data_IF_913162488589
#
_entry.id   IF_913162488589
#
_cell.length_a   1.000
_cell.length_b   1.000
_cell.length_c   1.000
_cell.angle_alpha   90.00
_cell.angle_beta   90.00
_cell.angle_gamma   90.00
#
_symmetry.space_group_name_H-M   'P 1'
#
loop_
_entity.id
_entity.type
_entity.pdbx_description
1 polymer ?
#
# COMPACT_ATOMS: atom_id res chain seq x y z
N UNK A 1 -34.10 -13.21 -13.72
CA UNK A 1 -33.34 -13.12 -14.58
C UNK A 1 -32.35 -11.63 -14.53
N UNK A 2 -31.33 -11.48 -14.21
CA UNK A 2 -30.17 -11.17 -14.53
C UNK A 2 -28.78 -11.67 -14.34
N UNK A 3 -28.12 -12.52 -15.11
CA UNK A 3 -26.75 -13.47 -14.75
C UNK A 3 -26.09 -12.84 -15.96
N UNK A 4 -24.57 -12.88 -15.39
CA UNK A 4 -23.30 -12.53 -16.63
C UNK A 4 -22.74 -11.21 -16.77
N UNK A 5 -21.89 -11.02 -16.35
CA UNK A 5 -21.29 -9.93 -16.74
C UNK A 5 -20.25 -9.92 -15.85
N UNK A 6 -18.93 -11.11 -16.07
CA UNK A 6 -17.35 -10.59 -15.70
C UNK A 6 -16.97 -12.20 -16.34
N UNK A 7 -16.58 -11.87 -17.47
CA UNK A 7 -15.95 -12.73 -18.74
C UNK A 7 -15.30 -11.65 -19.78
N UNK A 8 -14.18 -11.26 -19.66
CA UNK A 8 -13.75 -11.08 -20.88
C UNK A 8 -12.34 -9.94 -20.65
N UNK A 9 -10.86 -10.09 -21.00
CA UNK A 9 -9.72 -9.60 -21.09
C UNK A 9 -8.22 -10.41 -20.77
N UNK A 10 -8.29 -11.38 -21.23
CA UNK A 10 -7.12 -11.81 -21.36
C UNK A 10 -6.93 -12.66 -22.65
N UNK A 11 -6.90 -11.44 -23.79
CA UNK A 11 -6.31 -12.36 -25.23
C UNK A 11 -6.01 -11.22 -26.46
N UNK A 12 -4.61 -10.65 -26.51
CA UNK A 12 -4.08 -10.22 -27.49
C UNK A 12 -2.99 -9.88 -27.17
N UNK A 13 -1.99 -10.69 -27.89
CA UNK A 13 -0.63 -11.41 -28.57
C UNK A 13 -0.08 -12.23 -28.94
N UNK A 14 -1.01 -11.55 -30.60
CA UNK A 14 0.07 -12.83 -31.52
C UNK A 14 0.12 -11.89 -32.65
N UNK A 15 1.37 -11.96 -33.17
CA UNK A 15 1.84 -11.81 -34.95
C UNK A 15 2.19 -10.49 -34.90
N UNK A 16 3.82 -10.47 -34.91
CA UNK A 16 4.42 -10.44 -36.92
C UNK A 16 5.63 -10.80 -36.52
N UNK A 17 5.70 -12.46 -37.57
CA UNK A 17 7.26 -12.59 -37.97
C UNK A 17 7.21 -11.68 -39.69
N UNK A 18 8.56 -11.07 -40.01
CA UNK A 18 8.86 -11.16 -41.11
C UNK A 18 10.39 -10.71 -41.31
N UNK A 19 11.67 -11.55 -41.42
CA UNK A 19 12.71 -11.59 -42.63
C UNK A 19 12.46 -12.43 -43.68
N UNK A 20 13.55 -12.11 -44.86
CA UNK A 20 14.91 -11.36 -44.82
C UNK A 20 15.23 -10.81 -46.45
N UNK A 21 16.48 -10.62 -46.20
CA UNK A 21 17.59 -10.75 -47.62
C UNK A 21 17.51 -9.48 -48.79
N UNK A 22 18.64 -9.71 -49.17
CA UNK A 22 19.30 -8.96 -50.37
C UNK A 22 19.91 -7.84 -50.59
N UNK A 23 21.08 -7.65 -50.42
CA UNK A 23 22.19 -8.02 -51.23
C UNK A 23 23.35 -7.54 -51.19
N UNK A 24 24.58 -8.39 -51.41
CA UNK A 24 26.55 -7.64 -51.57
C UNK A 24 26.53 -7.61 -53.11
N UNK A 25 27.87 -7.58 -53.28
CA UNK A 25 29.16 -6.53 -53.06
C UNK A 25 29.47 -5.72 -54.59
N UNK A 26 30.34 -5.08 -54.34
CA UNK A 26 31.79 -4.55 -55.70
C UNK A 26 32.74 -3.79 -55.12
N UNK A 27 34.11 -3.89 -55.11
CA UNK A 27 35.12 -2.83 -55.31
C UNK A 27 35.48 -3.02 -56.78
N UNK A 28 37.08 -2.95 -56.97
CA UNK A 28 37.62 -1.95 -56.51
C UNK A 28 38.18 -0.98 -57.39
N UNK A 29 39.02 0.58 -57.07
CA UNK A 29 40.51 -0.24 -58.19
C UNK A 29 41.27 1.84 -57.46
N UNK A 30 42.17 1.73 -57.32
CA UNK A 30 43.61 2.03 -56.63
C UNK A 30 43.57 3.49 -57.98
N UNK A 31 44.85 4.90 -57.77
CA UNK A 31 45.83 5.35 -56.89
C UNK A 31 45.81 6.76 -57.07
N UNK A 32 47.01 7.21 -57.46
CA UNK A 32 47.84 8.14 -55.96
C UNK A 32 48.08 9.58 -56.49
N UNK A 33 48.77 9.92 -55.25
CA UNK A 33 49.15 11.29 -55.15
C UNK A 33 48.76 12.43 -54.19
N UNK A 34 49.31 13.77 -53.30
CA UNK A 34 50.32 13.94 -52.82
C UNK A 34 50.65 14.02 -51.43
N UNK A 35 51.58 13.81 -51.08
CA UNK A 35 51.66 14.70 -50.15
C UNK A 35 52.01 15.96 -50.15
N UNK A 36 51.08 16.63 -48.34
CA UNK A 36 51.31 17.70 -48.06
C UNK A 36 51.44 17.36 -46.36
N UNK A 37 53.02 18.46 -46.04
CA UNK A 37 53.10 18.11 -44.60
C UNK A 37 51.99 18.94 -43.90
N UNK A 38 51.47 18.64 -42.94
CA UNK A 38 50.51 18.98 -42.48
C UNK A 38 51.04 19.09 -40.93
N UNK A 39 50.73 20.42 -40.33
CA UNK A 39 51.12 20.56 -38.89
C UNK A 39 50.65 19.15 -37.99
N UNK A 40 51.41 18.62 -36.77
CA UNK A 40 50.76 17.99 -36.09
C UNK A 40 49.84 18.06 -35.06
N UNK A 41 48.67 17.78 -35.43
CA UNK A 41 47.73 17.76 -34.94
C UNK A 41 47.82 17.42 -33.40
N UNK A 42 47.36 18.43 -32.03
CA UNK A 42 47.41 17.45 -30.71
C UNK A 42 46.66 16.34 -31.01
N UNK A 43 47.49 15.07 -30.56
CA UNK A 43 47.58 14.09 -29.94
C UNK A 43 46.04 13.40 -30.00
N UNK A 44 45.27 13.28 -31.38
CA UNK A 44 43.92 11.61 -30.39
C UNK A 44 44.37 11.36 -29.54
N UNK A 45 43.76 11.57 -28.60
CA UNK A 45 43.10 10.66 -27.26
C UNK A 45 43.31 9.75 -27.60
N UNK A 46 44.25 8.34 -27.17
CA UNK A 46 44.44 6.91 -27.52
C UNK A 46 42.88 6.22 -26.72
N UNK A 47 42.68 5.79 -27.72
CA UNK A 47 41.70 4.78 -27.33
C UNK A 47 41.22 4.25 -26.42
N UNK A 48 40.41 4.64 -25.06
CA UNK A 48 39.95 3.83 -23.63
C UNK A 48 39.31 2.38 -24.22
N UNK A 49 40.43 1.44 -24.16
CA UNK A 49 39.80 0.22 -24.15
C UNK A 49 39.22 -0.45 -23.04
N UNK A 50 38.76 0.50 -22.24
CA UNK A 50 37.96 0.12 -20.84
C UNK A 50 36.60 -0.29 -21.15
N UNK A 51 36.52 -1.91 -20.68
CA UNK A 51 34.80 -2.31 -20.97
C UNK A 51 34.11 -2.51 -19.27
N UNK A 52 33.22 -1.71 -19.40
CA UNK A 52 32.72 -1.64 -18.15
C UNK A 52 31.66 -3.56 -18.01
N UNK A 53 31.97 -3.67 -16.97
CA UNK A 53 30.92 -5.14 -16.68
C UNK A 53 29.60 -4.81 -16.28
N UNK A 54 28.83 -5.13 -16.69
CA UNK A 54 27.49 -5.58 -16.33
C UNK A 54 27.01 -5.57 -15.04
N UNK A 55 26.28 -5.01 -14.08
CA UNK A 55 25.91 -5.18 -12.46
C UNK A 55 25.28 -6.79 -12.09
N UNK A 56 25.63 -7.06 -11.12
CA UNK A 56 25.53 -8.20 -10.78
C UNK A 56 24.33 -8.10 -9.34
N UNK A 57 23.96 -9.42 -9.11
CA UNK A 57 23.19 -9.01 -7.44
C UNK A 57 24.25 -8.76 -5.90
N UNK A 58 25.48 -8.96 -6.22
CA UNK A 58 26.46 -8.18 -5.35
C UNK A 58 27.01 -6.83 -5.54
N UNK A 59 26.22 -6.22 -6.60
CA UNK A 59 26.92 -5.26 -6.88
C UNK A 59 26.40 -4.23 -5.93
N UNK A 60 26.96 -2.84 -5.97
CA UNK A 60 26.43 -2.06 -5.19
C UNK A 60 25.13 -1.11 -5.68
N UNK A 61 24.50 -1.18 -4.99
CA UNK A 61 23.30 -0.06 -5.44
C UNK A 61 23.38 1.44 -5.74
N UNK A 62 23.22 2.13 -6.11
CA UNK A 62 22.97 3.46 -6.42
C UNK A 62 21.99 4.15 -5.49
N UNK A 63 22.19 5.47 -4.57
CA UNK A 63 21.74 5.85 -3.45
C UNK A 63 20.45 6.69 -4.84
N UNK A 64 19.47 6.64 -3.68
CA UNK A 64 18.47 7.29 -4.37
C UNK A 64 18.46 8.74 -3.92
N UNK A 65 18.69 9.84 -4.95
CA UNK A 65 18.62 11.39 -4.56
C UNK A 65 20.17 11.37 -4.76
N UNK A 66 19.86 13.05 -5.43
CA UNK A 66 21.50 13.17 -5.89
C UNK A 66 21.72 13.22 -7.41
N UNK A 67 22.87 13.27 -7.77
CA UNK A 67 23.47 14.27 -9.13
C UNK A 67 23.58 12.87 -10.11
N UNK A 68 22.45 12.58 -11.08
CA UNK A 68 22.66 11.22 -11.85
C UNK A 68 23.39 11.80 -12.92
N UNK A 69 24.66 11.70 -13.63
CA UNK A 69 24.95 12.42 -14.43
C UNK A 69 24.79 10.94 -16.19
N UNK A 70 24.25 11.50 -17.51
CA UNK A 70 24.28 11.07 -18.49
C UNK A 70 25.98 10.76 -18.87
N UNK A 71 26.82 9.39 -19.03
CA UNK A 71 27.88 8.87 -19.75
C UNK A 71 27.51 7.77 -20.89
N UNK A 72 28.43 8.23 -21.93
CA UNK A 72 28.95 7.07 -22.92
C UNK A 72 29.98 6.93 -22.86
N UNK A 73 29.94 5.00 -22.90
CA UNK A 73 31.33 3.98 -22.61
C UNK A 73 31.27 3.56 -23.58
N UNK A 74 32.53 3.20 -24.46
CA UNK A 74 32.62 2.45 -25.21
C UNK A 74 31.28 1.17 -25.56
N UNK A 75 30.97 0.84 -26.29
CA UNK A 75 30.01 -0.24 -27.03
C UNK A 75 30.38 -1.60 -26.52
N UNK A 76 30.20 -1.98 -25.45
CA UNK A 76 29.97 -3.76 -25.23
C UNK A 76 29.52 -4.81 -25.48
N UNK A 77 29.74 -6.23 -25.95
CA UNK A 77 29.06 -7.08 -26.28
C UNK A 77 27.21 -7.12 -25.31
N UNK A 78 27.25 -6.41 -24.40
CA UNK A 78 26.24 -6.85 -23.49
C UNK A 78 25.56 -5.31 -23.17
N UNK A 79 26.15 -4.41 -23.98
CA UNK A 79 25.47 -2.92 -23.63
C UNK A 79 26.01 -2.18 -24.77
N UNK A 80 25.43 -2.80 -26.06
CA UNK A 80 25.61 -2.24 -27.57
C UNK A 80 25.42 -0.56 -27.99
N UNK A 81 24.46 -0.40 -27.03
CA UNK A 81 24.31 1.46 -27.41
C UNK A 81 25.77 2.40 -26.30
N UNK A 82 26.00 1.95 -25.61
CA UNK A 82 26.83 2.50 -24.80
C UNK A 82 26.53 3.50 -23.79
N UNK A 83 25.10 3.67 -23.44
CA UNK A 83 24.56 4.46 -22.63
C UNK A 83 24.54 4.02 -21.43
N UNK A 84 24.94 4.56 -20.63
CA UNK A 84 25.29 4.45 -19.06
C UNK A 84 24.74 5.63 -18.38
N UNK A 85 24.49 5.48 -16.91
CA UNK A 85 24.50 6.47 -15.57
C UNK A 85 25.09 6.31 -14.69
N UNK A 86 25.74 7.26 -14.26
CA UNK A 86 26.89 7.63 -13.07
C UNK A 86 26.61 8.40 -12.12
N UNK A 87 26.67 7.98 -10.69
CA UNK A 87 26.28 8.25 -9.66
C UNK A 87 27.56 8.41 -9.17
N UNK A 88 28.24 9.77 -8.81
CA UNK A 88 29.88 9.89 -8.83
C UNK A 88 29.95 10.64 -7.42
N UNK A 89 31.07 9.82 -6.64
CA UNK A 89 31.38 10.83 -5.07
C UNK A 89 32.74 11.35 -5.39
N UNK A 90 33.04 12.92 -5.53
CA UNK A 90 33.57 13.54 -5.86
C UNK A 90 35.24 13.43 -4.92
N UNK A 91 34.96 13.03 -3.49
CA UNK A 91 35.47 13.08 -2.70
C UNK A 91 36.11 11.36 -2.84
N UNK A 92 35.58 10.37 -2.87
CA UNK A 92 36.32 8.77 -3.23
C UNK A 92 36.97 9.02 -4.61
N UNK A 93 36.65 10.23 -5.74
CA UNK A 93 37.01 10.10 -6.91
C UNK A 93 36.43 8.52 -7.37
N UNK A 94 34.73 8.18 -6.69
CA UNK A 94 34.10 6.84 -7.22
C UNK A 94 32.97 6.48 -8.21
N UNK A 95 32.70 6.43 -8.74
CA UNK A 95 31.37 6.80 -9.78
C UNK A 95 31.07 5.06 -9.31
N UNK A 96 29.90 4.84 -9.59
CA UNK A 96 28.71 3.92 -9.39
C UNK A 96 28.05 4.20 -10.65
N UNK A 97 28.29 3.04 -11.50
CA UNK A 97 27.42 3.67 -12.88
C UNK A 97 26.71 1.76 -13.28
N UNK A 98 25.86 2.32 -13.96
CA UNK A 98 24.36 1.21 -14.25
C UNK A 98 24.17 1.08 -16.02
N UNK A 99 23.38 0.48 -16.46
CA UNK A 99 22.99 0.54 -17.73
C UNK A 99 21.70 1.43 -18.08
N UNK A 100 21.65 2.34 -19.03
CA UNK A 100 20.27 3.56 -19.23
C UNK A 100 19.43 2.46 -19.39
N UNK A 101 19.63 1.24 -20.02
CA UNK A 101 17.90 0.47 -20.81
C UNK A 101 18.29 -1.20 -19.12
N UNK A 102 17.11 -1.70 -19.06
CA UNK A 102 16.94 -3.27 -18.56
C UNK A 102 17.88 -3.85 -19.42
N UNK A 103 17.97 -5.04 -18.70
CA UNK A 103 18.59 -6.06 -18.97
C UNK A 103 17.84 -7.17 -19.47
N UNK A 104 18.07 -7.87 -20.30
CA UNK A 104 17.62 -10.08 -20.38
C UNK A 104 18.19 -10.74 -19.30
N UNK A 105 17.88 -11.79 -19.93
CA UNK A 105 18.25 -12.81 -18.62
C UNK A 105 19.57 -13.30 -18.88
N UNK A 106 20.40 -12.89 -20.06
CA UNK A 106 21.72 -13.04 -19.89
C UNK A 106 22.42 -11.74 -20.13
N UNK A 107 22.31 -10.89 -19.71
CA UNK A 107 22.93 -9.75 -19.42
C UNK A 107 22.60 -8.63 -20.38
N UNK A 108 22.04 -8.91 -21.94
CA UNK A 108 22.34 -7.76 -22.74
C UNK A 108 21.10 -6.85 -22.11
N UNK A 109 21.01 -5.86 -23.10
CA UNK A 109 20.69 -4.43 -23.33
C UNK A 109 19.29 -4.78 -23.95
N UNK A 110 18.40 -4.37 -23.64
CA UNK A 110 16.78 -4.46 -24.26
C UNK A 110 16.60 -3.11 -24.67
N UNK A 111 16.09 -2.97 -25.56
CA UNK A 111 15.24 -1.60 -26.09
C UNK A 111 14.22 -0.91 -25.36
N UNK A 112 14.23 -1.15 -23.86
CA UNK A 112 13.35 -0.96 -22.86
C UNK A 112 14.17 0.40 -21.93
N UNK A 113 13.90 1.15 -21.71
CA UNK A 113 14.20 1.96 -20.91
C UNK A 113 14.25 1.99 -19.30
N UNK A 114 15.13 2.24 -18.21
CA UNK A 114 14.87 1.71 -17.17
C UNK A 114 13.75 2.73 -16.55
N UNK A 115 12.69 1.93 -15.72
CA UNK A 115 11.40 2.33 -15.31
C UNK A 115 12.30 2.99 -13.77
N UNK A 116 10.98 4.45 -13.15
CA UNK A 116 11.38 4.92 -12.00
C UNK A 116 12.33 5.25 -11.90
N UNK A 117 13.68 6.04 -12.65
CA UNK A 117 14.71 6.32 -12.17
C UNK A 117 14.88 7.82 -12.62
N UNK A 118 15.51 8.78 -12.34
CA UNK A 118 15.86 10.04 -12.19
C UNK A 118 16.08 10.43 -13.64
N UNK A 119 15.75 11.85 -14.07
CA UNK A 119 16.44 12.05 -15.19
C UNK A 119 17.93 12.51 -15.16
N UNK A 120 18.43 11.89 -15.99
CA UNK A 120 20.38 11.99 -16.03
C UNK A 120 20.14 13.54 -16.22
N UNK A 121 21.11 14.44 -16.21
CA UNK A 121 21.53 15.49 -16.72
C UNK A 121 22.21 15.22 -17.81
N UNK A 122 21.59 16.23 -18.54
CA UNK A 122 22.43 16.41 -20.14
C UNK A 122 23.87 16.35 -20.42
N UNK A 123 24.16 16.89 -20.02
CA UNK A 123 25.53 17.29 -19.56
C UNK A 123 26.26 16.04 -19.24
N UNK A 124 26.73 15.00 -20.60
CA UNK A 124 27.43 13.85 -20.60
C UNK A 124 28.72 14.61 -20.22
N UNK A 125 29.05 13.88 -18.95
CA UNK A 125 30.78 13.74 -18.21
C UNK A 125 31.47 13.31 -19.22
N UNK A 126 32.63 14.40 -19.65
CA UNK A 126 33.56 13.87 -20.89
C UNK A 126 34.13 13.06 -20.24
N UNK A 127 34.60 12.22 -21.70
CA UNK A 127 35.25 10.77 -21.36
C UNK A 127 37.07 11.55 -20.15
N UNK A 128 37.58 12.17 -20.53
CA UNK A 128 38.62 12.88 -19.74
C UNK A 128 38.20 12.84 -18.49
N UNK A 129 37.34 13.44 -18.15
CA UNK A 129 36.73 13.60 -16.84
C UNK A 129 36.32 12.38 -16.46
N UNK A 130 35.57 11.36 -16.93
CA UNK A 130 35.35 9.84 -16.35
C UNK A 130 36.27 9.22 -16.16
N UNK A 131 37.83 9.63 -17.13
CA UNK A 131 38.74 8.90 -16.95
C UNK A 131 39.57 8.96 -15.08
N UNK A 132 39.20 10.30 -14.57
CA UNK A 132 39.82 10.54 -13.14
C UNK A 132 38.93 9.53 -11.85
N UNK A 133 37.36 8.99 -12.66
CA UNK A 133 37.58 8.18 -11.37
C UNK A 133 37.54 6.73 -11.75
N UNK A 134 37.46 5.93 -10.62
CA UNK A 134 37.09 4.62 -10.18
C UNK A 134 35.66 3.89 -10.64
N UNK A 135 35.56 3.88 -11.88
CA UNK A 135 34.04 3.41 -12.50
C UNK A 135 33.70 1.64 -11.40
N UNK A 136 32.66 1.67 -11.29
CA UNK A 136 32.61 0.69 -10.39
C UNK A 136 30.75 0.08 -10.88
N UNK A 137 30.53 -1.23 -11.68
CA UNK A 137 29.91 -1.51 -11.55
C UNK A 137 28.54 -1.40 -11.19
N UNK A 138 27.01 -1.08 -10.81
CA UNK A 138 26.20 -1.03 -9.84
C UNK A 138 25.04 -0.70 -10.45
N UNK A 139 23.70 -1.48 -9.76
CA UNK A 139 22.51 -1.48 -9.72
C UNK A 139 22.02 -0.12 -9.72
N UNK A 140 20.95 0.30 -10.55
CA UNK A 140 20.77 1.72 -10.82
C UNK A 140 19.93 1.76 -9.36
N UNK A 141 19.73 3.29 -9.13
CA UNK A 141 18.27 3.88 -7.87
C UNK A 141 16.98 3.66 -8.53
N UNK A 142 16.46 3.31 -7.52
CA UNK A 142 14.99 2.81 -7.31
C UNK A 142 14.65 4.05 -6.15
N UNK A 143 13.37 4.17 -6.49
CA UNK A 143 12.34 5.28 -4.82
C UNK A 143 12.33 4.67 -4.21
N UNK A 144 12.42 5.30 -2.77
CA UNK A 144 11.74 4.44 -1.86
C UNK A 144 10.55 3.62 -1.45
N UNK A 145 10.83 2.28 -1.51
CA UNK A 145 9.52 1.19 -1.53
C UNK A 145 9.14 0.57 -2.84
N UNK A 146 10.21 0.44 -3.45
CA UNK A 146 10.75 -0.15 -4.94
C UNK A 146 12.54 -0.71 -4.58
N UNK A 147 12.46 -1.72 -5.22
CA UNK A 147 13.82 -2.38 -5.31
C UNK A 147 13.63 -2.41 -6.64
N UNK A 148 15.64 -2.83 -7.09
CA UNK A 148 16.02 -3.00 -8.58
C UNK A 148 16.75 -3.66 -8.40
N UNK A 149 16.17 -4.78 -9.35
CA UNK A 149 17.26 -6.10 -9.37
C UNK A 149 18.30 -6.02 -10.91
N UNK A 150 19.61 -6.78 -10.39
CA UNK A 150 20.69 -6.43 -11.69
C UNK A 150 20.27 -6.33 -12.94
N UNK A 151 18.95 -6.43 -13.47
CA UNK A 151 18.99 -6.88 -14.78
C UNK A 151 17.70 -5.15 -14.92
N UNK A 152 18.28 -4.16 -13.33
CA UNK A 152 17.43 -3.39 -13.68
C UNK A 152 16.21 -2.89 -14.04
N UNK A 153 14.84 -4.30 -13.69
CA UNK A 153 13.52 -4.20 -13.48
C UNK A 153 13.47 -4.01 -12.20
N UNK A 154 12.22 -3.10 -11.44
CA UNK A 154 11.79 -2.69 -10.33
C UNK A 154 10.87 -3.29 -10.22
N UNK A 155 10.62 -3.83 -8.42
CA UNK A 155 9.71 -4.45 -8.40
C UNK A 155 8.89 -3.28 -6.64
N UNK A 156 8.04 -3.23 -6.43
CA UNK A 156 7.64 -2.58 -5.21
C UNK A 156 7.48 -3.67 -4.20
N UNK A 157 8.34 -3.23 -3.18
CA UNK A 157 8.20 -3.95 -1.66
C UNK A 157 7.53 -3.30 -0.79
N UNK A 158 7.17 -2.74 -0.46
CA UNK A 158 6.63 -1.70 0.34
C UNK A 158 4.96 -1.01 -0.29
N UNK A 159 4.30 -1.26 0.40
CA UNK A 159 2.37 -1.35 0.25
C UNK A 159 1.70 -0.77 1.10
N UNK A 160 1.15 0.64 0.84
CA UNK A 160 0.10 1.73 1.80
C UNK A 160 -1.26 0.81 1.46
N UNK A 161 -1.70 0.06 2.54
CA UNK A 161 -2.70 -0.92 2.35
C UNK A 161 -4.01 0.18 2.81
N UNK A 162 -3.73 1.81 2.92
CA UNK A 162 -4.82 2.70 3.46
C UNK A 162 -5.16 3.14 2.13
N UNK A 163 -4.33 2.84 0.89
CA UNK A 163 -4.73 3.64 -0.17
C UNK A 163 -4.78 2.35 -1.58
N UNK A 164 -5.93 1.75 -1.88
CA UNK A 164 -6.27 0.84 -2.26
C UNK A 164 -7.44 0.19 -3.01
N UNK A 165 -7.64 0.07 -3.95
CA UNK A 165 -9.17 -1.03 -3.62
C UNK A 165 -9.23 -2.67 -3.59
N UNK A 166 -9.34 -3.00 -2.63
CA UNK A 166 -9.17 -4.53 -2.27
C UNK A 166 -10.79 -5.45 -2.73
N UNK A 167 -10.26 -6.68 -2.96
CA UNK A 167 -11.33 -7.84 -2.93
C UNK A 167 -10.72 -8.80 -2.16
N UNK A 168 -11.76 -9.56 -1.62
CA UNK A 168 -11.00 -10.45 -0.55
C UNK A 168 -12.42 -12.09 -0.22
N UNK A 169 -11.97 -12.79 0.18
CA UNK A 169 -12.90 -13.65 0.45
C UNK A 169 -12.52 -14.65 1.78
N UNK A 170 -12.82 -14.98 2.32
CA UNK A 170 -12.49 -15.46 3.75
C UNK A 170 -13.22 -16.74 4.11
N UNK A 171 -13.23 -17.98 4.56
CA UNK A 171 -14.08 -18.81 5.41
C UNK A 171 -14.12 -17.95 6.66
N UNK A 172 -15.54 -18.39 7.02
CA UNK A 172 -15.63 -17.21 8.19
C UNK A 172 -17.47 -17.85 9.37
N UNK A 173 -16.68 -19.33 9.39
CA UNK A 173 -17.55 -19.76 11.04
C UNK A 173 -17.66 -18.59 11.96
N UNK A 174 -19.29 -19.48 12.48
CA UNK A 174 -20.01 -18.16 13.51
C UNK A 174 -20.97 -19.39 14.63
N UNK A 175 -20.58 -18.93 15.58
CA UNK A 175 -20.34 -19.53 16.96
C UNK A 175 -22.03 -18.87 17.53
N UNK A 176 -22.67 -19.18 17.90
CA UNK A 176 -23.93 -18.37 18.30
C UNK A 176 -24.14 -19.48 19.72
N UNK A 177 -23.69 -18.77 21.15
CA UNK A 177 -23.58 -19.52 22.51
C UNK A 177 -24.72 -19.63 23.18
N UNK A 178 -26.01 -19.01 22.68
CA UNK A 178 -27.43 -19.53 22.88
C UNK A 178 -27.92 -20.10 22.68
N UNK A 179 -27.53 -20.69 21.72
CA UNK A 179 -28.28 -22.15 20.38
C UNK A 179 -26.94 -23.50 20.79
N UNK A 180 -25.80 -23.28 20.99
CA UNK A 180 -24.58 -23.82 20.60
C UNK A 180 -24.07 -24.17 19.20
N UNK A 181 -24.69 -23.30 18.56
CA UNK A 181 -24.85 -23.63 16.63
C UNK A 181 -23.88 -23.04 16.37
N UNK A 182 -22.69 -23.97 15.53
CA UNK A 182 -22.18 -23.89 15.10
C UNK A 182 -22.78 -23.00 13.30
N UNK A 183 -22.24 -21.78 12.61
CA UNK A 183 -22.80 -21.88 11.06
C UNK A 183 -21.51 -22.24 10.19
N UNK A 184 -21.73 -22.38 9.08
CA UNK A 184 -20.62 -22.49 8.59
C UNK A 184 -20.53 -21.46 6.90
N UNK A 185 -19.68 -20.67 7.03
CA UNK A 185 -20.20 -19.67 5.79
C UNK A 185 -18.61 -19.19 5.63
N UNK A 186 -18.72 -18.38 4.44
CA UNK A 186 -17.69 -17.49 3.61
C UNK A 186 -18.25 -16.38 3.55
N UNK A 187 -17.31 -15.69 3.96
CA UNK A 187 -17.25 -14.05 3.54
C UNK A 187 -16.75 -13.45 2.39
N UNK A 188 -17.11 -12.50 1.46
CA UNK A 188 -16.55 -11.85 0.83
C UNK A 188 -16.38 -10.44 0.88
N UNK A 189 -15.43 -9.76 0.76
CA UNK A 189 -14.83 -8.64 1.36
C UNK A 189 -14.61 -7.74 -0.12
N UNK A 190 -14.89 -6.04 -0.04
CA UNK A 190 -14.44 -5.48 -1.09
C UNK A 190 -14.90 -3.82 -0.03
N UNK A 191 -13.90 -3.21 -1.20
CA UNK A 191 -13.91 -1.55 -0.73
C UNK A 191 -12.80 -0.82 -1.29
N UNK A 192 -12.93 0.74 -0.97
CA UNK A 192 -12.13 1.38 -1.56
C UNK A 192 -11.34 1.98 -0.67
N UNK A 193 -10.01 2.03 -0.07
CA UNK A 193 -9.34 3.19 0.86
C UNK A 193 -8.57 4.39 0.23
N UNK A 194 -8.99 5.12 0.34
CA UNK A 194 -7.93 6.47 0.38
C UNK A 194 -7.65 7.31 1.20
N UNK A 195 -6.23 7.54 1.35
CA UNK A 195 -5.50 8.46 2.53
C UNK A 195 -5.02 9.60 1.95
N UNK A 196 -5.31 10.61 2.28
CA UNK A 196 -3.92 11.71 1.61
C UNK A 196 -3.58 12.66 2.99
N UNK A 197 -2.48 12.77 3.10
CA UNK A 197 -2.00 14.24 3.91
C UNK A 197 -2.58 14.97 3.74
N UNK A 198 -3.44 16.30 4.55
CA UNK A 198 -3.39 17.52 4.60
C UNK A 198 -2.26 18.73 4.93
N UNK A 199 -2.14 19.42 5.19
CA UNK A 199 -1.04 20.20 5.96
C UNK A 199 -0.17 19.25 7.32
N UNK A 200 0.73 19.68 7.81
CA UNK A 200 1.96 18.81 7.96
C UNK A 200 1.55 17.70 8.97
N UNK A 201 0.58 18.43 9.90
CA UNK A 201 0.20 17.52 11.22
C UNK A 201 -1.41 17.43 10.92
N UNK A 202 -1.90 17.01 9.82
CA UNK A 202 -3.07 16.26 9.26
C UNK A 202 -3.47 15.32 8.64
N UNK A 203 -3.56 14.13 8.94
CA UNK A 203 -4.44 12.77 7.56
C UNK A 203 -5.74 12.79 7.82
N UNK A 204 -6.10 12.96 6.22
CA UNK A 204 -7.18 12.80 5.85
C UNK A 204 -7.55 10.97 5.20
N UNK A 205 -8.75 10.49 5.53
CA UNK A 205 -9.07 9.06 5.45
C UNK A 205 -10.40 9.08 4.80
N UNK A 206 -10.56 8.23 4.05
CA UNK A 206 -11.94 8.00 3.27
C UNK A 206 -11.87 6.63 2.94
N UNK A 207 -12.85 5.78 3.44
CA UNK A 207 -13.56 4.56 2.60
C UNK A 207 -14.61 4.71 1.66
N UNK A 208 -14.81 3.88 0.84
CA UNK A 208 -15.86 3.87 -0.12
C UNK A 208 -16.10 2.28 -0.01
N UNK A 209 -17.85 2.33 0.16
CA UNK A 209 -18.54 1.00 -0.31
C UNK A 209 -17.45 -0.14 0.14
N UNK A 210 -17.14 0.17 1.49
CA UNK A 210 -16.88 -1.09 2.35
C UNK A 210 -17.91 -2.09 3.03
N UNK A 211 -17.73 -3.17 1.99
CA UNK A 211 -19.20 -4.11 2.29
C UNK A 211 -18.22 -5.69 2.29
N UNK A 212 -19.00 -6.31 3.51
CA UNK A 212 -19.05 -7.47 3.56
C UNK A 212 -19.98 -8.24 3.43
N UNK A 213 -20.24 -9.32 2.66
CA UNK A 213 -21.33 -10.18 2.30
C UNK A 213 -20.96 -12.09 2.76
N UNK A 214 -21.91 -12.16 3.65
CA UNK A 214 -21.55 -13.53 4.22
C UNK A 214 -22.68 -14.71 4.04
N UNK A 215 -21.93 -15.44 3.11
CA UNK A 215 -22.81 -16.47 2.07
C UNK A 215 -22.52 -17.91 3.16
N UNK A 216 -23.72 -18.84 2.70
CA UNK A 216 -23.73 -19.97 3.48
C UNK A 216 -24.95 -20.20 4.40
N UNK A 217 -24.64 -20.62 5.67
CA UNK A 217 -25.85 -20.58 6.74
C UNK A 217 -26.21 -19.67 7.50
N UNK A 218 -27.29 -18.94 7.69
CA UNK A 218 -27.45 -17.60 7.78
C UNK A 218 -26.81 -16.66 7.10
N UNK A 219 -27.47 -16.07 5.61
CA UNK A 219 -26.82 -15.52 4.98
C UNK A 219 -27.11 -13.70 5.36
N UNK A 220 -25.92 -13.07 5.61
CA UNK A 220 -26.33 -11.62 6.14
C UNK A 220 -25.24 -10.77 5.56
N UNK A 221 -25.30 -9.12 5.53
CA UNK A 221 -23.99 -8.56 5.10
C UNK A 221 -23.85 -7.49 6.52
N UNK A 222 -22.71 -6.36 5.73
CA UNK A 222 -22.33 -5.25 6.34
C UNK A 222 -21.66 -4.54 5.25
N UNK A 223 -22.28 -3.07 4.84
CA UNK A 223 -22.15 -2.62 4.19
C UNK A 223 -21.90 -0.89 4.66
N UNK A 224 -21.16 -0.25 4.46
CA UNK A 224 -20.76 1.21 4.41
C UNK A 224 -21.05 1.71 3.03
N UNK A 225 -21.10 2.85 2.84
CA UNK A 225 -20.85 3.45 1.68
C UNK A 225 -19.97 4.53 1.74
N UNK A 226 -19.95 5.04 2.60
CA UNK A 226 -18.69 6.30 2.54
C UNK A 226 -18.35 6.34 4.25
N UNK A 227 -17.28 6.52 4.99
CA UNK A 227 -16.18 6.36 5.76
C UNK A 227 -15.73 7.68 5.60
N UNK A 228 -15.33 8.82 6.66
CA UNK A 228 -14.27 9.83 6.59
C UNK A 228 -14.03 9.81 7.96
N UNK A 229 -12.47 10.30 7.94
CA UNK A 229 -11.34 9.79 9.16
C UNK A 229 -10.76 10.69 8.95
N UNK A 230 -10.69 12.39 9.65
CA UNK A 230 -9.65 13.27 10.28
C UNK A 230 -9.41 13.23 11.62
N UNK A 231 -7.84 12.98 11.20
CA UNK A 231 -6.47 13.29 12.46
C UNK A 231 -5.88 14.46 12.25
N UNK A 232 -5.98 14.92 13.70
CA UNK A 232 -4.95 15.90 13.62
C UNK A 232 -3.85 15.89 14.62
N UNK A 233 -2.50 16.29 14.90
CA UNK A 233 -1.38 16.03 15.51
C UNK A 233 -1.12 17.54 16.26
N UNK A 234 -1.43 17.58 17.24
CA UNK A 234 -1.61 19.11 17.86
C UNK A 234 0.01 19.28 18.59
N UNK A 235 0.71 20.23 18.09
CA UNK A 235 1.98 20.97 19.06
C UNK A 235 1.74 21.69 20.63
N UNK A 236 0.63 22.05 20.64
CA UNK A 236 0.28 22.47 21.64
C UNK A 236 -0.54 21.60 22.81
N UNK A 237 -0.07 21.53 23.90
CA UNK A 237 -0.20 20.35 25.22
C UNK A 237 -1.55 21.11 25.48
N UNK A 238 -3.00 19.93 25.59
CA UNK A 238 -4.07 20.69 26.33
C UNK A 238 -4.12 20.92 27.30
N UNK A 239 -3.14 20.31 28.79
CA UNK A 239 -3.13 20.99 29.90
C UNK A 239 -1.75 19.66 30.14
N UNK A 240 -0.88 20.18 31.48
CA UNK A 240 -0.02 20.24 31.68
C UNK A 240 0.03 19.58 33.16
N UNK A 241 0.41 18.01 33.41
CA UNK A 241 0.05 17.89 34.39
C UNK A 241 1.84 17.78 35.48
N UNK A 242 2.11 18.82 36.27
CA UNK A 242 3.29 18.59 36.89
C UNK A 242 3.36 17.65 38.12
N UNK A 243 3.42 16.94 38.26
CA UNK A 243 4.37 16.20 39.70
C UNK A 243 5.12 16.37 40.31
N UNK A 244 4.99 16.75 41.82
CA UNK A 244 6.18 16.47 43.20
C UNK A 244 6.75 16.03 43.81
N UNK A 245 6.31 14.41 43.31
CA UNK A 245 6.74 13.38 43.91
C UNK A 245 7.95 12.60 43.60
N UNK A 246 8.89 13.15 44.38
CA UNK A 246 10.29 12.73 43.96
C UNK A 246 10.71 13.97 43.10
N UNK A 247 11.52 14.01 42.18
CA UNK A 247 11.75 14.83 41.22
C UNK A 247 11.16 16.00 40.51
N UNK A 248 10.74 17.00 40.61
CA UNK A 248 9.78 17.81 40.07
C UNK A 248 9.73 17.33 38.41
N UNK A 249 8.89 17.03 37.87
CA UNK A 249 8.59 16.63 36.74
C UNK A 249 7.55 17.26 35.75
N UNK A 250 7.09 17.52 34.35
CA UNK A 250 6.13 18.12 33.99
C UNK A 250 5.79 16.77 32.45
N UNK A 251 4.65 16.95 32.34
CA UNK A 251 3.67 15.52 31.89
C UNK A 251 3.05 16.75 30.36
N UNK A 252 3.27 16.86 29.38
CA UNK A 252 2.75 17.47 28.83
C UNK A 252 1.32 16.62 27.93
N UNK A 253 0.36 16.81 28.32
CA UNK A 253 -1.04 15.73 27.51
C UNK A 253 -1.31 16.55 26.54
N UNK A 254 -1.21 15.88 25.21
CA UNK A 254 -1.69 16.80 23.80
C UNK A 254 -2.75 16.07 23.44
N UNK A 255 -4.04 16.93 23.41
CA UNK A 255 -5.24 16.76 22.74
C UNK A 255 -4.91 16.43 21.24
N UNK A 256 -4.66 15.29 20.59
CA UNK A 256 -4.90 15.01 19.13
C UNK A 256 -6.26 14.62 19.01
N UNK A 257 -7.07 15.98 18.45
CA UNK A 257 -8.58 15.30 18.25
C UNK A 257 -8.84 15.37 16.88
N UNK A 258 -9.87 14.27 16.55
CA UNK A 258 -10.16 13.94 15.18
C UNK A 258 -11.66 13.93 15.15
N UNK A 259 -12.14 13.70 13.68
CA UNK A 259 -13.49 13.49 13.83
C UNK A 259 -13.40 12.44 12.62
N UNK A 260 -14.46 11.94 12.91
CA UNK A 260 -15.07 10.62 11.96
C UNK A 260 -16.27 10.45 11.73
N UNK A 261 -16.57 9.99 10.07
CA UNK A 261 -18.22 10.15 9.73
C UNK A 261 -18.12 8.90 9.32
N UNK A 262 -19.65 8.11 9.52
CA UNK A 262 -20.39 7.13 8.39
C UNK A 262 -21.39 7.21 7.85
N UNK A 263 -21.71 7.02 6.94
CA UNK A 263 -22.37 7.62 5.67
C UNK A 263 -23.28 6.49 5.27
N UNK A 264 -24.51 5.61 5.07
CA UNK A 264 -25.45 4.52 4.89
C UNK A 264 -24.77 3.53 5.34
N UNK A 265 -24.57 3.00 6.33
CA UNK A 265 -24.15 1.58 7.54
C UNK A 265 -25.42 0.65 7.09
N UNK A 266 -25.68 -0.38 6.88
CA UNK A 266 -26.68 -1.29 6.24
C UNK A 266 -25.87 -2.74 6.79
N UNK A 267 -27.05 -3.10 7.85
CA UNK A 267 -26.42 -4.21 8.56
C UNK A 267 -27.61 -5.52 8.93
N UNK A 268 -27.77 -6.56 8.40
CA UNK A 268 -28.40 -7.26 8.34
C UNK A 268 -28.04 -8.38 9.48
N UNK A 269 -28.65 -8.25 10.86
CA UNK A 269 -28.27 -9.07 11.81
C UNK A 269 -29.41 -10.45 11.67
N UNK A 270 -28.96 -11.57 11.76
CA UNK A 270 -29.61 -13.23 11.82
C UNK A 270 -29.05 -14.22 12.83
N UNK A 271 -30.60 -14.54 14.04
CA UNK A 271 -30.41 -15.40 14.55
C UNK A 271 -31.51 -16.29 14.53
N UNK A 272 -31.47 -17.77 14.28
CA UNK A 272 -32.00 -18.41 14.14
C UNK A 272 -33.11 -18.18 12.52
N UNK A 273 -34.23 -18.13 12.81
CA UNK A 273 -35.32 -17.97 11.57
C UNK A 273 -35.91 -16.45 11.58
N UNK A 274 -35.08 -15.84 12.80
CA UNK A 274 -35.69 -14.23 12.85
C UNK A 274 -34.17 -13.24 12.22
N UNK A 275 -34.67 -12.09 11.93
CA UNK A 275 -33.46 -11.37 11.04
C UNK A 275 -34.07 -10.00 11.69
N UNK A 276 -33.18 -9.56 11.47
CA UNK A 276 -33.22 -7.55 11.90
C UNK A 276 -32.33 -6.63 11.00
N UNK A 277 -33.09 -5.93 10.52
CA UNK A 277 -32.17 -4.99 9.32
C UNK A 277 -32.21 -3.49 10.09
N UNK A 278 -31.04 -3.17 9.76
CA UNK A 278 -30.40 -1.73 10.41
C UNK A 278 -29.99 -0.82 9.40
N UNK A 279 -30.34 0.36 9.27
CA UNK A 279 -29.78 1.42 8.39
C UNK A 279 -29.20 2.78 8.88
N UNK A 280 -27.99 3.02 9.16
CA UNK A 280 -27.69 3.63 10.11
C UNK A 280 -27.79 4.89 8.96
N UNK A 281 -27.82 5.69 8.99
CA UNK A 281 -28.10 7.08 7.70
C UNK A 281 -26.61 7.67 7.86
N UNK A 282 -26.32 7.95 8.77
CA UNK A 282 -25.32 9.04 9.80
C UNK A 282 -24.62 8.74 11.10
N UNK A 283 -23.70 8.90 10.88
CA UNK A 283 -23.01 8.58 12.17
C UNK A 283 -21.80 9.74 12.65
N UNK A 284 -21.85 10.28 13.65
CA UNK A 284 -20.50 11.04 13.62
C UNK A 284 -20.02 11.19 15.35
N UNK A 285 -18.77 11.00 15.00
CA UNK A 285 -17.83 10.85 16.39
C UNK A 285 -16.58 12.16 16.55
N UNK A 286 -16.27 12.33 17.62
CA UNK A 286 -15.05 13.26 18.07
C UNK A 286 -13.98 11.94 17.96
N UNK A 287 -12.89 11.90 18.11
CA UNK A 287 -12.12 10.94 18.41
C UNK A 287 -10.37 11.69 19.28
N UNK A 288 -10.24 11.14 19.64
CA UNK A 288 -9.46 11.29 20.59
C UNK A 288 -7.95 10.48 20.48
N UNK A 289 -6.99 10.87 20.09
CA UNK A 289 -5.49 9.31 19.75
C UNK A 289 -4.89 9.61 21.03
N UNK A 290 -4.75 8.50 21.89
CA UNK A 290 -3.74 8.41 22.66
C UNK A 290 -2.49 7.95 22.45
N UNK A 291 -2.33 7.49 21.32
CA UNK A 291 -1.13 7.37 20.53
C UNK A 291 -1.69 7.39 19.53
N UNK A 292 -0.48 8.04 18.72
CA UNK A 292 -0.36 7.58 17.11
C UNK A 292 1.61 7.80 16.45
N UNK A 293 1.38 7.13 15.51
CA UNK A 293 2.90 7.37 15.05
C UNK A 293 3.31 8.76 14.35
N UNK A 294 4.42 9.04 13.85
CA UNK A 294 5.00 9.69 13.43
C UNK A 294 4.29 10.68 12.35
N UNK A 295 4.10 9.60 11.41
CA UNK A 295 3.34 9.79 9.81
C UNK A 295 2.12 9.22 10.28
N UNK A 296 1.34 9.60 11.31
CA UNK A 296 0.00 9.85 11.59
C UNK A 296 -0.76 8.11 11.05
N UNK A 297 0.11 7.45 11.24
CA UNK A 297 -0.61 6.23 10.10
C UNK A 297 -0.99 5.03 11.20
N UNK A 298 -0.34 4.84 11.77
CA UNK A 298 -0.54 3.72 12.98
C UNK A 298 -1.27 4.75 14.62
N UNK A 299 -2.33 4.08 15.07
CA UNK A 299 -2.95 4.53 15.94
C UNK A 299 -3.69 3.81 17.18
N UNK A 300 -4.35 4.49 18.58
CA UNK A 300 -4.80 4.12 19.45
C UNK A 300 -5.57 4.97 19.80
N UNK A 301 -6.54 5.04 19.72
CA UNK A 301 -7.88 5.99 19.65
C UNK A 301 -9.08 5.28 20.59
N UNK A 302 -9.18 6.61 21.13
CA UNK A 302 -11.08 6.30 21.73
C UNK A 302 -11.89 7.50 20.69
N UNK A 303 -12.89 7.03 20.51
CA UNK A 303 -14.10 7.83 19.68
C UNK A 303 -15.48 7.77 20.32
N UNK A 304 -16.31 8.49 20.28
CA UNK A 304 -17.64 8.94 21.48
C UNK A 304 -18.43 9.95 20.11
N UNK A 305 -19.50 9.31 19.90
CA UNK A 305 -20.86 10.53 19.32
C UNK A 305 -21.76 9.36 19.22
N UNK A 306 -23.17 10.25 18.16
CA UNK A 306 -23.90 9.57 18.20
C UNK A 306 -24.35 9.20 16.53
N UNK A 307 -25.26 7.78 16.58
CA UNK A 307 -25.70 7.77 14.93
C UNK A 307 -27.06 7.64 14.77
N UNK A 308 -27.87 8.37 13.61
CA UNK A 308 -28.95 8.30 13.46
C UNK A 308 -29.64 6.99 12.66
N UNK A 309 -30.07 5.94 13.00
CA UNK A 309 -30.81 4.66 12.63
C UNK A 309 -31.52 4.55 12.24
N UNK A 310 -31.80 4.08 10.99
CA UNK A 310 -33.55 3.11 11.11
C UNK A 310 -33.26 1.74 10.74
N UNK A 311 -34.42 1.17 11.97
CA UNK A 311 -34.38 0.01 12.22
C UNK A 311 -35.79 -0.45 10.86
N UNK A 312 -35.06 -1.27 9.87
CA UNK A 312 -35.97 -1.30 8.70
C UNK A 312 -36.89 -2.25 8.38
N UNK A 313 -36.64 -3.21 10.07
CA UNK A 313 -37.53 -4.69 9.78
C UNK A 313 -38.84 -3.97 10.74
N UNK A 314 -38.42 -3.21 11.53
CA UNK A 314 -40.11 -2.28 12.46
C UNK A 314 -40.44 -1.10 12.07
N UNK A 315 -39.85 -0.44 11.36
CA UNK A 315 -39.81 0.51 10.15
C UNK A 315 -39.73 2.01 11.16
N UNK A 316 -39.42 2.09 12.02
CA UNK A 316 -39.09 3.33 12.72
C UNK A 316 -37.72 4.01 12.98
N UNK A 317 -37.37 5.07 13.25
CA UNK A 317 -35.82 5.43 13.54
C UNK A 317 -35.53 5.54 14.89
N UNK A 318 -34.39 5.95 15.65
CA UNK A 318 -33.47 5.79 16.69
C UNK A 318 -32.28 6.55 16.32
N UNK A 319 -31.83 6.85 18.15
CA UNK A 319 -30.49 7.68 18.13
C UNK A 319 -29.89 6.84 18.92
N UNK A 320 -28.71 5.60 18.39
CA UNK A 320 -27.53 5.20 19.17
C UNK A 320 -26.25 6.10 18.85
N UNK A 321 -26.07 6.59 20.34
CA UNK A 321 -25.07 6.93 20.89
C UNK A 321 -23.99 5.83 21.14
N UNK A 322 -22.90 5.85 20.60
CA UNK A 322 -21.92 4.89 20.70
C UNK A 322 -20.43 5.64 21.33
N UNK A 323 -19.75 4.25 21.86
CA UNK A 323 -18.31 4.97 22.23
C UNK A 323 -17.42 3.69 22.01
N UNK A 324 -16.27 3.63 21.29
CA UNK A 324 -15.69 2.63 21.25
C UNK A 324 -13.84 3.35 21.43
N UNK A 325 -12.85 2.17 21.26
CA UNK A 325 -11.53 2.25 21.50
C UNK A 325 -10.91 1.13 20.63
N UNK A 326 -10.08 1.57 19.71
CA UNK A 326 -9.56 0.93 18.53
C UNK A 326 -8.44 1.59 18.36
N UNK A 327 -7.51 0.19 17.40
CA UNK A 327 -6.19 0.74 17.07
C UNK A 327 -6.08 0.36 15.50
N UNK A 328 -4.94 0.74 14.66
CA UNK A 328 -4.78 0.47 13.81
C UNK A 328 -3.14 0.26 14.02
N UNK A 329 -2.57 -0.68 13.17
CA UNK A 329 -0.98 -0.52 13.97
C UNK A 329 -0.49 -1.28 12.54
N UNK A 330 0.73 -0.51 11.90
CA UNK A 330 1.61 -0.99 11.32
C UNK A 330 2.80 -1.87 12.05
N UNK A 331 3.48 -3.34 12.25
CA UNK A 331 4.07 -3.26 13.00
C UNK A 331 5.69 -3.50 12.26
N UNK A 332 6.11 -2.96 11.28
CA UNK A 332 7.51 -3.23 10.33
C UNK A 332 7.61 -2.07 9.58
N UNK A 333 8.74 -2.16 9.43
CA UNK A 333 8.98 -0.78 8.77
C UNK A 333 8.91 -0.74 7.26
N UNK A 334 8.80 -1.94 6.52
CA UNK A 334 8.43 -2.46 5.68
C UNK A 334 7.15 -2.65 4.81
N UNK A 335 5.77 -2.30 6.16
CA UNK A 335 4.30 -2.37 6.38
C UNK A 335 4.02 -3.50 5.65
N UNK A 336 4.09 -4.83 5.61
CA UNK A 336 3.91 -5.79 5.24
C UNK A 336 2.84 -6.20 6.74
N UNK A 337 3.24 -6.09 7.84
CA UNK A 337 2.41 -6.44 9.18
C UNK A 337 1.39 -5.42 9.53
N UNK A 338 -0.12 -5.77 9.51
CA UNK A 338 -1.03 -4.80 9.88
C UNK A 338 -1.79 -5.75 10.87
N UNK A 339 -2.28 -5.01 12.23
CA UNK A 339 -2.80 -4.98 13.06
C UNK A 339 -4.04 -3.83 13.56
N UNK A 340 -5.33 -4.75 13.37
CA UNK A 340 -6.46 -3.75 13.76
C UNK A 340 -6.72 -4.34 14.91
N UNK A 341 -7.93 -3.60 16.03
CA UNK A 341 -8.58 -3.91 17.03
C UNK A 341 -9.14 -2.80 17.15
N UNK A 342 -10.54 -3.17 17.91
CA UNK A 342 -11.52 -2.68 18.60
C UNK A 342 -12.44 -3.14 19.32
N UNK A 343 -13.08 -2.19 20.46
CA UNK A 343 -13.92 -2.67 21.00
C UNK A 343 -15.20 -1.37 20.95
N UNK A 344 -16.48 -1.41 20.51
CA UNK A 344 -17.45 -1.03 20.59
C UNK A 344 -18.78 -0.71 21.00
N UNK A 345 -19.04 0.20 22.40
CA UNK A 345 -20.49 0.04 22.88
C UNK A 345 -21.01 1.13 22.31
N UNK A 346 -22.57 0.15 21.93
CA UNK A 346 -23.93 1.01 21.53
C UNK A 346 -25.29 1.10 22.33
N UNK A 347 -26.08 2.22 22.72
CA UNK A 347 -27.38 2.22 22.99
C UNK A 347 -28.31 3.01 22.46
N UNK A 348 -29.09 1.70 22.20
CA UNK A 348 -30.20 2.63 21.16
C UNK A 348 -31.33 3.23 22.31
N UNK A 349 -31.52 4.29 21.73
CA UNK A 349 -32.65 5.16 22.37
C UNK A 349 -33.49 5.63 21.10
N UNK A 350 -34.66 6.39 21.70
CA UNK A 350 -36.23 6.42 21.45
C UNK A 350 -36.57 5.52 20.52
N UNK A 351 -36.15 4.17 20.22
CA UNK A 351 -36.78 2.84 20.06
C UNK A 351 -38.17 2.93 20.44
N UNK A 352 -39.26 2.64 19.32
CA UNK A 352 -40.56 2.03 19.68
C UNK A 352 -40.84 0.60 20.20
N UNK A 353 -41.70 0.20 21.20
CA UNK A 353 -42.09 -0.46 22.21
C UNK A 353 -42.19 -2.00 20.87
N UNK A 354 -41.25 -2.96 20.74
CA UNK A 354 -41.43 -4.07 20.14
C UNK A 354 -41.70 -5.27 20.86
N UNK A 355 -42.57 -6.06 20.24
CA UNK A 355 -42.74 -7.63 21.32
C UNK A 355 -41.57 -8.05 21.33
N UNK A 356 -41.28 -9.00 22.52
CA UNK A 356 -39.91 -9.53 22.32
C UNK A 356 -38.67 -9.08 22.43
N UNK A 357 -38.25 -7.64 22.37
CA UNK A 357 -37.27 -6.74 22.18
C UNK A 357 -37.57 -5.67 23.75
N UNK A 358 -35.64 -5.71 24.40
CA UNK A 358 -36.25 -4.99 25.80
C UNK A 358 -36.46 -3.13 24.85
N UNK A 359 -36.99 -2.59 25.49
CA UNK A 359 -37.23 -0.67 25.16
C UNK A 359 -35.94 -0.05 25.56
N UNK A 360 -34.59 -0.40 25.11
CA UNK A 360 -33.78 0.34 25.54
C UNK A 360 -32.34 -0.27 24.65
N UNK A 361 -32.65 -1.18 23.76
CA UNK A 361 -31.54 -2.65 23.40
C UNK A 361 -30.17 -1.73 23.52
N UNK A 362 -29.10 -2.41 23.57
CA UNK A 362 -27.61 -2.60 23.67
C UNK A 362 -26.65 -3.27 22.57
N UNK A 363 -26.11 -3.17 22.42
CA UNK A 363 -25.11 -3.39 21.46
C UNK A 363 -23.86 -3.25 21.87
N UNK A 364 -22.59 -4.56 21.98
CA UNK A 364 -21.25 -4.70 22.31
C UNK A 364 -20.90 -5.33 21.18
N UNK A 365 -19.38 -4.68 20.95
CA UNK A 365 -18.87 -5.49 19.15
C UNK A 365 -17.57 -5.46 19.62
N UNK A 366 -16.52 -6.50 19.75
CA UNK A 366 -15.46 -6.63 19.72
C UNK A 366 -14.73 -7.17 18.52
N UNK A 367 -13.44 -6.45 17.97
CA UNK A 367 -13.01 -6.98 16.83
C UNK A 367 -11.67 -7.17 16.90
N UNK A 368 -10.89 -8.14 16.21
CA UNK A 368 -8.98 -7.64 16.08
C UNK A 368 -8.90 -8.75 14.61
N UNK A 369 -8.01 -7.93 13.87
CA UNK A 369 -8.00 -8.43 12.58
C UNK A 369 -6.34 -8.34 12.11
N UNK A 370 -5.61 -9.23 12.19
CA UNK A 370 -4.53 -9.01 11.36
C UNK A 370 -4.47 -9.72 10.13
N UNK A 371 -3.51 -8.59 9.61
CA UNK A 371 -3.20 -8.45 7.78
C UNK A 371 -2.02 -8.59 7.37
N UNK A 372 -1.20 -9.67 6.76
CA UNK A 372 -0.12 -10.00 6.18
C UNK A 372 0.01 -10.06 4.83
N UNK A 373 0.85 -9.21 4.23
CA UNK A 373 1.40 -9.44 2.68
C UNK A 373 2.14 -10.35 2.45
N UNK A 374 1.59 -11.12 1.78
CA UNK A 374 1.99 -12.98 1.36
C UNK A 374 3.15 -12.67 0.41
N UNK A 375 2.63 -11.84 -0.90
CA UNK A 375 3.61 -12.21 -2.16
C UNK A 375 2.69 -10.57 -2.84
N UNK A 376 3.48 -10.67 -3.88
CA UNK A 376 2.47 -9.61 -5.00
C UNK A 376 2.80 -10.28 -6.51
N UNK A 377 1.53 -9.80 -7.33
CA UNK A 377 1.38 -10.18 -8.55
C UNK A 377 1.45 -8.62 -8.82
N UNK A 378 2.30 -8.72 -10.36
CA UNK A 378 2.52 -7.00 -10.94
C UNK A 378 2.40 -5.88 -9.93
N UNK A 379 2.89 -5.58 -8.88
CA UNK A 379 2.84 -5.27 -7.80
C UNK A 379 1.57 -4.86 -7.08
N UNK A 380 0.61 -5.98 -7.37
CA UNK A 380 -0.24 -5.62 -6.89
C UNK A 380 -0.10 -7.00 -5.39
N UNK A 381 -0.48 -6.58 -4.36
CA UNK A 381 -0.15 -7.25 -2.89
C UNK A 381 -1.09 -8.22 -2.80
N UNK A 382 -0.60 -9.13 -2.11
CA UNK A 382 -1.75 -10.61 -2.20
C UNK A 382 -1.42 -10.51 -0.51
N UNK A 383 -2.90 -10.14 0.36
CA UNK A 383 -2.84 -10.56 1.74
C UNK A 383 -3.32 -11.99 2.27
N UNK A 384 -2.52 -12.45 3.43
CA UNK A 384 -3.62 -13.14 4.74
C UNK A 384 -3.94 -12.53 5.20
N UNK A 385 -5.41 -12.69 5.63
CA UNK A 385 -6.63 -11.77 6.48
C UNK A 385 -6.65 -13.19 7.66
N UNK A 386 -6.37 -12.82 8.92
CA UNK A 386 -6.94 -13.50 10.18
C UNK A 386 -8.06 -12.67 10.78
N UNK A 387 -8.89 -12.80 10.77
CA UNK A 387 -10.33 -11.57 11.93
C UNK A 387 -10.96 -12.83 13.05
N UNK A 388 -11.08 -12.15 14.20
CA UNK A 388 -12.31 -12.61 15.00
C UNK A 388 -12.53 -11.42 15.20
N UNK A 389 -14.20 -12.09 15.85
CA UNK A 389 -15.53 -11.07 15.91
C UNK A 389 -16.05 -11.38 17.35
N UNK A 390 -16.19 -10.42 17.90
CA UNK A 390 -17.81 -10.90 19.08
C UNK A 390 -18.33 -9.75 19.02
N UNK A 391 -19.41 -10.43 19.00
CA UNK A 391 -20.82 -9.24 18.52
C UNK A 391 -22.26 -9.54 20.12
N UNK A 392 -22.09 -8.57 21.11
CA UNK A 392 -23.37 -9.20 21.97
C UNK A 392 -24.33 -8.26 21.68
N UNK A 393 -25.65 -8.58 21.54
CA UNK A 393 -26.63 -7.92 21.24
C UNK A 393 -27.95 -8.36 22.09
N UNK A 394 -29.07 -7.47 22.03
CA UNK A 394 -30.13 -7.86 22.44
C UNK A 394 -31.23 -6.87 21.39
N UNK A 395 -30.97 -6.31 20.77
CA UNK A 395 -31.94 -5.25 19.68
C UNK A 395 -32.93 -6.47 19.06
N UNK A 396 -32.54 -7.85 18.55
CA UNK A 396 -33.22 -8.49 17.63
C UNK A 396 -34.53 -9.19 18.53
N UNK A 397 -35.65 -8.73 18.15
CA UNK A 397 -36.88 -8.61 18.48
C UNK A 397 -37.40 -10.58 18.66
N UNK A 398 -37.37 -11.48 19.48
CA UNK A 398 -38.25 -12.71 19.23
C UNK A 398 -36.90 -13.44 19.64
N UNK A 399 -35.35 -13.54 19.96
CA UNK A 399 -34.25 -13.88 20.05
C UNK A 399 -33.62 -13.58 21.10
N UNK A 400 -33.27 -14.59 21.55
CA UNK A 400 -32.67 -14.45 23.29
C UNK A 400 -31.04 -13.34 23.05
N UNK A 401 -30.91 -12.70 24.06
CA UNK A 401 -29.98 -11.50 24.27
C UNK A 401 -28.77 -12.37 24.03
N UNK A 402 -27.70 -11.99 23.53
CA UNK A 402 -26.05 -13.10 23.31
C UNK A 402 -25.11 -12.76 22.59
N UNK A 403 -24.16 -13.41 23.12
CA UNK A 403 -22.57 -13.31 22.64
C UNK A 403 -22.81 -14.14 21.00
N UNK A 404 -22.22 -13.51 19.69
CA UNK A 404 -22.08 -14.22 18.90
C UNK A 404 -20.38 -14.35 18.53
N UNK A 405 -19.99 -14.94 18.19
CA UNK A 405 -18.22 -15.28 17.83
C UNK A 405 -18.01 -15.68 16.30
N UNK A 406 -16.73 -14.99 15.88
CA UNK A 406 -16.43 -15.00 14.82
C UNK A 406 -14.92 -15.76 14.62
N UNK A 407 -14.42 -16.23 13.83
CA UNK A 407 -12.85 -16.69 13.62
C UNK A 407 -12.43 -16.85 11.81
N UNK A 408 -12.26 -16.01 11.89
CA UNK A 408 -12.30 -15.73 9.88
C UNK A 408 -10.38 -15.75 9.18
N UNK A 409 -10.19 -16.31 8.70
CA UNK A 409 -9.34 -16.76 8.04
C UNK A 409 -9.31 -16.50 6.37
N UNK A 410 -8.68 -16.14 5.48
CA UNK A 410 -9.12 -15.64 4.29
C UNK A 410 -7.82 -14.84 3.11
N UNK A 411 -8.02 -14.65 2.40
CA UNK A 411 -7.33 -13.57 1.28
C UNK A 411 -7.59 -12.65 0.98
N UNK A 412 -6.88 -12.08 0.22
CA UNK A 412 -7.18 -10.09 -0.08
C UNK A 412 -6.88 -9.83 -1.03
N UNK A 413 -6.39 -9.36 -2.19
CA UNK A 413 -6.23 -8.48 -3.34
C UNK A 413 -6.62 -7.54 -3.35
N UNK A 414 -5.22 -6.40 -3.40
CA UNK A 414 -5.49 -5.29 -3.06
C UNK A 414 -4.74 -4.76 -4.56
N UNK A 415 -5.62 -3.68 -5.38
CA UNK A 415 -5.29 -3.09 -6.49
C UNK A 415 -4.76 -1.18 -6.52
N UNK A 416 -3.87 -0.98 -6.57
CA UNK A 416 -3.12 0.34 -7.00
C UNK A 416 -2.75 0.90 -5.77
N UNK A 417 -2.13 -0.18 -4.76
CA UNK A 417 -1.60 -0.02 -3.48
C UNK A 417 -0.70 0.52 -3.93
N UNK A 418 -0.09 1.89 -3.47
CA UNK A 418 1.28 2.65 -3.98
C UNK A 418 2.55 2.48 -2.74
N UNK A 419 3.22 2.91 -3.29
CA UNK A 419 4.39 2.57 -1.86
C UNK A 419 3.94 3.50 -0.89
N UNK A 420 4.30 3.15 0.40
CA UNK A 420 4.41 4.09 1.63
C UNK A 420 4.94 5.50 1.74
N UNK A 421 4.10 6.35 2.11
CA UNK A 421 5.02 7.49 2.26
C UNK A 421 6.69 7.62 3.21
N UNK A 422 6.48 7.14 4.12
CA UNK A 422 7.39 6.83 5.24
C UNK A 422 8.39 5.46 4.65
N UNK A 423 8.10 4.99 3.11
CA UNK A 423 8.93 3.62 2.97
C UNK A 423 10.90 4.36 3.33
N UNK A 424 10.72 3.23 3.15
CA UNK A 424 12.66 3.41 3.52
C UNK A 424 13.27 3.00 1.95
N UNK A 425 14.26 3.59 1.46
CA UNK A 425 14.95 3.60 0.91
C UNK A 425 15.55 1.88 0.67
N UNK A 426 15.71 0.94 -0.38
CA UNK A 426 16.06 -0.05 -0.32
C UNK A 426 17.97 -0.37 0.11
N UNK A 427 18.00 -0.71 1.36
CA UNK A 427 19.59 -1.20 1.48
C UNK A 427 20.33 -2.34 0.91
N UNK A 428 21.35 -2.16 0.10
CA UNK A 428 21.95 -3.28 0.03
C UNK A 428 21.96 -4.40 1.21
N UNK A 429 21.30 -5.02 1.34
CA UNK A 429 21.66 -6.48 1.99
C UNK A 429 20.42 -6.85 3.22
N UNK A 430 20.42 -8.64 2.01
CA UNK A 430 19.52 -10.02 3.03
C UNK A 430 17.84 -8.94 3.21
N UNK A 431 17.32 -9.32 1.91
CA UNK A 431 16.05 -10.37 2.08
C UNK A 431 15.76 -10.99 3.10
#
# INVERSE_FOLDING_TARGET
>A
MLVSAVTLGCAFLLGQVEAPEGTEPQAPVEAPVEETVEATPPAAPEPWDFQMAVPNASSPQQPYGGQVRCLALPPTPAVPSGAWRAHCDDVKRECLVSPAHELDVEGHEKDQPLQRVDGCVPNLMPMETARQYRMVPAIAEAPPGWYRDERGRVLQYNFDLHRRVYVGGAWAPRWVRETDRLEERVRVDFGVDLEWPGDSDRLHRMTLLDTELYLGDAPSYEATLLRYDFRSQNDAPLFRVTTFYGRPRRFDIYANLGFWMEVLHGEQARREDVHADFLSVVATNVTLDLWHSSDLVSYVRLRAGPALERDRTNGFFTLVPAAALEGDLTLDRDGFHHVRFGAEAQKVLFAEAVEGRPLRPERLRLRASYEVIALAINDQPVSLTLDGRGTWRDDVANAPAGWEWSAQAGLRFSMWAPARRSAPSSSPGKG
#
